data_IF_037944201904
#
_entry.id   IF_037944201904
#
_cell.length_a   1.000
_cell.length_b   1.000
_cell.length_c   1.000
_cell.angle_alpha   90.00
_cell.angle_beta   90.00
_cell.angle_gamma   90.00
#
_symmetry.space_group_name_H-M   'P 1'
#
loop_
_entity.id
_entity.type
_entity.pdbx_description
1 polymer ?
#
# COMPACT_ATOMS: atom_id res chain seq x y z
N UNK A 1 13.46 15.47 30.62
CA UNK A 1 12.16 15.86 31.79
C UNK A 1 11.51 16.77 30.18
N UNK A 2 11.13 16.48 28.97
CA UNK A 2 9.58 15.67 29.11
C UNK A 2 9.22 14.64 28.57
N UNK A 3 9.70 13.72 29.33
CA UNK A 3 8.57 12.14 29.17
C UNK A 3 7.14 12.60 29.68
N UNK A 4 6.66 12.01 28.84
CA UNK A 4 4.93 11.71 29.05
C UNK A 4 4.35 12.97 28.31
N UNK A 5 3.76 12.46 27.14
CA UNK A 5 2.50 11.49 27.40
C UNK A 5 2.23 10.41 26.36
N UNK A 6 2.37 8.97 26.20
CA UNK A 6 1.69 7.99 26.84
C UNK A 6 -0.23 8.56 25.80
N UNK A 7 -0.16 7.60 24.68
CA UNK A 7 -1.02 6.70 23.71
C UNK A 7 -0.19 5.71 23.09
N UNK A 8 0.15 4.51 23.47
CA UNK A 8 0.82 3.89 22.47
C UNK A 8 -0.43 2.99 22.83
N UNK A 9 -1.49 2.80 22.51
CA UNK A 9 -2.58 1.80 22.20
C UNK A 9 -2.20 1.26 21.28
N UNK A 10 -1.34 -0.68 21.35
CA UNK A 10 -1.11 -1.34 20.76
C UNK A 10 -2.59 -1.97 19.99
N UNK A 11 -3.30 -1.86 19.32
CA UNK A 11 -4.39 -2.13 18.85
C UNK A 11 -4.30 -3.17 18.02
N UNK A 12 -5.00 -4.48 18.45
CA UNK A 12 -4.79 -5.51 17.11
C UNK A 12 -6.04 -4.94 15.87
N UNK A 13 -5.42 -4.99 14.84
CA UNK A 13 -6.34 -4.68 13.58
C UNK A 13 -7.23 -6.17 13.22
N UNK A 14 -8.18 -6.48 14.24
CA UNK A 14 -8.97 -7.60 13.74
C UNK A 14 -9.91 -6.92 12.65
N UNK A 15 -9.43 -7.32 11.40
CA UNK A 15 -10.36 -7.89 10.22
C UNK A 15 -10.68 -9.10 10.27
N UNK A 16 -12.03 -8.85 10.84
CA UNK A 16 -12.66 -10.08 10.64
C UNK A 16 -13.29 -9.89 8.99
N UNK A 17 -12.96 -11.10 8.80
CA UNK A 17 -12.82 -11.70 7.26
C UNK A 17 -14.81 -11.55 7.18
N UNK A 18 -14.70 -10.89 6.57
CA UNK A 18 -16.45 -10.36 5.48
C UNK A 18 -16.36 -11.56 4.72
N UNK A 19 -16.81 -12.50 4.42
CA UNK A 19 -17.58 -13.42 3.49
C UNK A 19 -17.31 -14.38 3.58
N UNK A 20 -17.40 -15.76 3.63
CA UNK A 20 -17.18 -16.90 2.90
C UNK A 20 -17.03 -16.65 1.37
N UNK A 21 -15.35 -16.75 0.57
CA UNK A 21 -15.48 -16.34 -0.69
C UNK A 21 -16.52 -17.18 -1.47
N UNK A 22 -16.78 -16.01 -2.45
CA UNK A 22 -17.93 -16.62 -3.22
C UNK A 22 -17.31 -17.42 -4.13
N UNK A 23 -17.85 -18.15 -4.46
CA UNK A 23 -17.24 -19.21 -5.88
C UNK A 23 -16.97 -18.62 -7.21
N UNK A 24 -16.97 -17.27 -7.46
CA UNK A 24 -16.71 -16.33 -8.35
C UNK A 24 -15.74 -15.67 -7.68
N UNK A 25 -14.24 -15.71 -8.62
CA UNK A 25 -13.02 -15.10 -8.25
C UNK A 25 -13.05 -13.61 -8.16
N UNK A 26 -13.82 -12.74 -7.85
CA UNK A 26 -13.82 -11.27 -7.74
C UNK A 26 -14.08 -10.45 -6.90
N UNK A 27 -13.32 -10.25 -6.45
CA UNK A 27 -13.16 -9.15 -5.06
C UNK A 27 -14.15 -7.87 -5.60
N UNK A 28 -14.32 -7.56 -4.24
CA UNK A 28 -16.10 -6.64 -4.29
C UNK A 28 -15.27 -5.64 -3.45
N UNK A 29 -14.79 -6.40 -2.34
CA UNK A 29 -14.88 -4.32 -1.39
C UNK A 29 -12.92 -4.57 -1.07
N UNK A 30 -12.87 -3.40 -1.65
CA UNK A 30 -11.72 -2.78 -1.65
C UNK A 30 -11.36 -1.17 -0.06
N UNK A 31 -10.44 -1.99 0.83
CA UNK A 31 -10.40 -1.34 1.71
C UNK A 31 -9.10 -0.54 1.49
N UNK A 32 -9.02 0.94 1.78
CA UNK A 32 -7.78 1.34 1.94
C UNK A 32 -7.70 2.32 2.80
N UNK A 33 -6.37 1.76 3.72
CA UNK A 33 -6.24 2.43 5.27
C UNK A 33 -5.34 3.68 5.13
N UNK A 34 -6.21 4.72 5.67
CA UNK A 34 -5.39 6.29 5.86
C UNK A 34 -5.05 6.42 7.18
N UNK A 35 -4.14 7.15 7.55
CA UNK A 35 -3.55 7.81 8.52
C UNK A 35 -3.11 9.00 8.47
N UNK A 36 -2.53 10.19 9.76
CA UNK A 36 -2.01 11.40 9.30
C UNK A 36 -0.48 11.23 8.56
N UNK A 37 -0.17 11.80 7.72
CA UNK A 37 1.08 11.78 6.63
C UNK A 37 1.43 10.37 5.47
N UNK A 38 0.08 9.94 5.27
CA UNK A 38 -0.06 9.05 3.99
C UNK A 38 0.59 9.95 2.79
N UNK A 39 0.87 9.19 1.71
CA UNK A 39 2.07 9.58 0.46
C UNK A 39 0.61 9.95 -0.44
N UNK A 40 -0.07 11.30 -0.96
CA UNK A 40 -1.01 11.40 -1.78
C UNK A 40 -1.48 10.43 -3.09
N UNK A 41 -0.02 10.70 -3.59
CA UNK A 41 -0.26 9.55 -5.20
C UNK A 41 0.01 8.19 -4.83
N UNK A 42 0.62 7.81 -3.32
CA UNK A 42 0.31 6.26 -3.25
C UNK A 42 -0.63 5.80 -3.10
N UNK A 43 -1.97 6.75 -2.81
CA UNK A 43 -3.19 6.71 -2.63
C UNK A 43 -4.13 6.59 -3.58
N UNK A 44 -4.02 7.67 -4.32
CA UNK A 44 -4.81 8.78 -5.16
C UNK A 44 -4.41 8.02 -6.54
N UNK A 45 -3.42 7.31 -6.91
CA UNK A 45 -2.78 6.60 -8.19
C UNK A 45 -3.65 5.45 -8.28
N UNK A 46 -3.58 4.24 -7.50
CA UNK A 46 -4.19 3.37 -7.26
C UNK A 46 -5.82 3.27 -7.53
N UNK A 47 -6.03 5.03 -6.34
CA UNK A 47 -7.49 4.70 -6.35
C UNK A 47 -8.37 5.13 -7.71
N UNK A 48 -7.56 5.75 -8.35
CA UNK A 48 -7.78 6.56 -9.75
C UNK A 48 -8.34 5.63 -10.81
N UNK A 49 -7.02 4.24 -10.83
CA UNK A 49 -7.02 2.82 -11.48
C UNK A 49 -8.19 2.24 -11.21
N UNK A 50 -8.62 2.05 -9.66
CA UNK A 50 -9.86 1.54 -8.97
C UNK A 50 -11.34 2.10 -9.74
N UNK A 51 -11.01 3.41 -9.65
CA UNK A 51 -12.46 4.45 -10.16
C UNK A 51 -12.68 4.05 -11.66
N UNK A 52 -11.52 3.75 -12.25
CA UNK A 52 -11.87 2.99 -13.98
C UNK A 52 -12.21 1.67 -13.65
N UNK A 53 -11.73 1.19 -13.29
CA UNK A 53 -12.13 -0.72 -12.92
C UNK A 53 -13.60 -0.53 -12.72
N UNK A 54 -14.20 0.64 -11.30
CA UNK A 54 -15.55 0.27 -11.33
C UNK A 54 -16.57 0.66 -12.33
N UNK A 55 -16.21 1.59 -13.68
CA UNK A 55 -17.03 1.85 -14.58
C UNK A 55 -17.37 0.76 -15.84
N UNK A 56 -16.01 -0.65 -15.31
CA UNK A 56 -16.85 -1.71 -16.53
C UNK A 56 -16.55 -2.75 -15.62
N UNK A 57 -16.67 -2.50 -13.98
CA UNK A 57 -16.68 -3.75 -13.10
C UNK A 57 -18.26 -3.71 -12.47
N UNK A 58 -19.20 -4.33 -11.96
CA UNK A 58 -20.09 -3.73 -11.38
C UNK A 58 -19.77 -4.48 -9.80
N UNK A 59 -20.61 -3.66 -8.83
CA UNK A 59 -20.72 -4.07 -7.22
C UNK A 59 -19.29 -4.07 -6.86
N UNK A 60 -18.43 -2.85 -7.38
CA UNK A 60 -17.18 -2.68 -6.79
C UNK A 60 -17.21 -1.79 -5.38
N UNK A 61 -16.86 -1.95 -4.36
CA UNK A 61 -17.16 -1.46 -2.89
C UNK A 61 -16.15 -0.60 -2.65
N UNK A 62 -15.63 0.91 -2.39
CA UNK A 62 -14.09 1.04 -1.94
C UNK A 62 -14.92 1.95 -0.45
N UNK A 63 -14.17 1.45 0.88
CA UNK A 63 -14.01 1.82 2.23
C UNK A 63 -12.77 2.35 2.51
N UNK A 64 -12.49 3.93 2.70
CA UNK A 64 -11.89 4.65 3.34
C UNK A 64 -11.77 3.89 4.70
N UNK A 65 -10.36 3.65 5.54
CA UNK A 65 -10.33 3.39 6.63
C UNK A 65 -9.62 3.70 7.54
N UNK A 66 -9.43 4.33 8.45
CA UNK A 66 -8.66 5.19 9.70
C UNK A 66 -9.39 4.88 11.00
N UNK A 67 -8.22 5.04 11.64
CA UNK A 67 -9.42 4.46 13.16
C UNK A 67 -10.51 5.43 14.02
N UNK A 68 -10.49 6.65 13.52
CA UNK A 68 -11.31 7.51 13.58
C UNK A 68 -12.22 8.10 12.08
N UNK A 69 -13.55 8.50 12.22
CA UNK A 69 -14.22 9.51 11.19
C UNK A 69 -13.42 10.62 11.16
N UNK A 70 -12.68 11.21 11.10
CA UNK A 70 -12.03 12.46 11.73
C UNK A 70 -11.30 12.37 10.67
N UNK A 71 -11.28 13.89 9.44
CA UNK A 71 -11.02 13.97 8.52
C UNK A 71 -9.18 13.44 8.31
N UNK A 72 -8.74 12.68 7.70
CA UNK A 72 -7.06 12.35 7.75
C UNK A 72 -6.51 13.17 6.60
N UNK A 73 -5.23 14.01 7.17
CA UNK A 73 -4.31 14.62 6.63
C UNK A 73 -3.25 13.51 5.82
N UNK A 74 -2.67 14.05 4.42
CA UNK A 74 -1.87 13.75 3.97
C UNK A 74 -0.50 14.39 4.36
N UNK A 75 -0.55 15.32 5.63
CA UNK A 75 0.48 15.60 6.15
C UNK A 75 0.39 15.02 7.44
N UNK A 76 1.70 15.09 7.91
CA UNK A 76 2.14 14.95 9.81
C UNK A 76 2.30 16.22 10.29
N UNK A 77 1.63 16.96 11.07
CA UNK A 77 1.76 18.35 11.45
C UNK A 77 3.50 17.72 12.76
N UNK A 78 4.42 18.40 11.84
CA UNK A 78 6.25 17.79 13.03
C UNK A 78 6.63 18.95 11.91
N UNK A 79 7.49 19.89 12.42
CA UNK A 79 8.67 20.68 12.31
C UNK A 79 9.53 20.15 11.01
N UNK A 80 9.37 18.74 10.87
CA UNK A 80 10.19 17.85 9.84
C UNK A 80 9.32 18.17 8.51
N UNK A 81 7.85 17.92 8.66
CA UNK A 81 7.01 17.93 7.44
C UNK A 81 6.63 19.13 7.00
N UNK A 82 6.35 20.34 8.05
CA UNK A 82 6.03 22.04 7.28
C UNK A 82 7.21 22.83 7.87
N UNK A 83 8.55 22.88 7.58
CA UNK A 83 9.86 24.00 7.36
C UNK A 83 9.39 25.05 7.49
N UNK A 84 8.31 25.39 6.47
CA UNK A 84 7.78 27.08 6.10
C UNK A 84 6.22 27.32 5.90
N UNK A 85 5.97 26.91 7.30
CA UNK A 85 4.21 27.42 7.25
C UNK A 85 3.46 26.79 5.47
N UNK A 86 3.68 25.96 4.83
CA UNK A 86 3.20 25.69 3.78
C UNK A 86 1.72 24.97 3.99
N UNK A 87 1.17 25.05 3.05
CA UNK A 87 -0.51 24.53 3.30
C UNK A 87 -0.72 23.72 1.92
N UNK A 88 0.08 23.18 1.46
CA UNK A 88 -0.37 22.16 0.46
C UNK A 88 -0.26 20.61 0.87
N UNK A 89 -1.18 20.40 1.01
CA UNK A 89 -2.06 19.21 1.69
C UNK A 89 -3.87 18.69 1.67
N UNK A 90 -3.76 17.33 1.61
CA UNK A 90 -5.13 17.16 1.58
C UNK A 90 -5.92 16.52 2.80
N UNK A 91 -7.23 16.71 3.03
CA UNK A 91 -7.63 15.98 3.93
C UNK A 91 -8.92 14.86 3.01
N UNK A 92 -8.98 13.68 3.67
CA UNK A 92 -9.57 12.66 3.13
C UNK A 92 -10.91 12.37 4.43
N UNK A 93 -11.91 12.35 3.79
CA UNK A 93 -13.00 11.95 4.95
C UNK A 93 -13.32 10.47 4.82
N UNK A 94 -13.20 9.83 5.81
CA UNK A 94 -12.95 8.23 6.10
C UNK A 94 -14.73 7.82 5.80
N UNK A 95 -15.04 6.85 5.68
CA UNK A 95 -16.44 5.74 5.08
C UNK A 95 -16.03 4.76 6.89
N UNK A 96 -15.56 4.13 7.04
CA UNK A 96 -15.29 2.75 8.63
C UNK A 96 -14.02 3.02 9.68
N UNK A 97 -14.10 2.62 10.10
CA UNK A 97 -13.18 2.13 10.89
C UNK A 97 -12.33 0.99 10.69
N UNK A 98 -11.76 0.64 11.57
CA UNK A 98 -11.15 -0.73 11.41
C UNK A 98 -11.57 -1.88 11.86
N UNK A 99 -12.81 -1.76 12.79
CA UNK A 99 -13.64 -2.24 13.54
C UNK A 99 -14.61 -2.98 12.32
N UNK A 100 -15.15 -2.05 11.68
CA UNK A 100 -15.82 -2.36 10.80
C UNK A 100 -15.97 -2.31 9.91
N UNK A 101 -14.73 -2.06 8.32
CA UNK A 101 -14.88 -2.42 7.33
C UNK A 101 -14.87 -3.68 6.84
N UNK A 102 -15.60 -4.09 5.92
CA UNK A 102 -15.65 -5.19 5.16
C UNK A 102 -14.21 -5.52 3.94
N UNK A 103 -13.58 -6.47 3.76
CA UNK A 103 -11.93 -5.96 3.17
C UNK A 103 -11.90 -7.47 2.13
N UNK A 104 -11.74 -7.55 0.84
CA UNK A 104 -11.51 -8.31 0.15
C UNK A 104 -10.13 -8.40 -0.51
N UNK A 105 -9.59 -6.43 -0.66
CA UNK A 105 -8.36 -6.30 -0.64
C UNK A 105 -7.96 -5.06 -0.07
N UNK A 106 -6.87 -5.13 0.68
CA UNK A 106 -6.37 -4.16 1.21
C UNK A 106 -5.01 -3.59 0.93
N UNK A 107 -5.50 -2.13 0.70
CA UNK A 107 -4.46 -0.89 0.73
C UNK A 107 -3.95 -0.53 1.39
N UNK A 108 -2.52 -0.45 1.39
CA UNK A 108 -2.01 0.46 2.80
C UNK A 108 -0.93 1.30 1.73
N UNK A 109 -0.95 2.94 1.81
CA UNK A 109 0.62 3.28 1.30
C UNK A 109 0.96 3.80 2.07
N UNK A 110 2.06 4.35 1.62
CA UNK A 110 3.23 5.11 2.39
C UNK A 110 3.59 6.11 2.98
N UNK A 111 4.60 6.68 3.39
CA UNK A 111 4.11 9.06 3.72
C UNK A 111 5.20 8.22 5.25
N UNK A 112 5.14 9.47 5.24
CA UNK A 112 5.82 9.60 6.64
C UNK A 112 4.98 9.29 8.09
N UNK A 113 3.58 9.16 8.01
CA UNK A 113 2.78 8.52 8.90
C UNK A 113 3.27 6.96 9.33
N UNK A 114 3.62 6.33 8.43
CA UNK A 114 4.08 5.15 8.23
C UNK A 114 5.53 4.74 9.36
N UNK A 115 5.96 5.87 9.81
CA UNK A 115 7.00 5.90 10.36
C UNK A 115 6.82 5.72 12.16
N UNK A 116 5.72 6.00 12.36
CA UNK A 116 4.91 6.48 13.89
C UNK A 116 5.24 4.92 13.75
N UNK A 117 4.59 4.12 15.63
CA UNK A 117 4.08 3.22 15.60
C UNK A 117 2.88 3.04 14.65
N UNK A 118 2.33 2.20 13.70
CA UNK A 118 1.20 2.01 12.87
C UNK A 118 0.39 1.41 13.85
N UNK A 119 -0.79 1.16 13.23
CA UNK A 119 -2.13 0.64 13.89
C UNK A 119 -1.39 -1.08 13.75
N UNK A 120 -1.23 -2.25 14.60
CA UNK A 120 -1.00 -3.56 14.52
C UNK A 120 -1.92 -4.49 13.21
N UNK A 121 -1.31 -4.86 12.24
CA UNK A 121 -2.58 -5.50 11.53
C UNK A 121 -2.01 -7.27 11.86
N UNK A 122 -2.93 -7.97 11.58
CA UNK A 122 -3.03 -9.26 12.75
C UNK A 122 -2.26 -9.43 11.21
N UNK A 123 -1.44 -11.03 12.00
CA UNK A 123 -0.39 -11.91 11.21
C UNK A 123 -1.10 -12.69 9.85
N UNK A 124 -2.37 -13.44 10.07
CA UNK A 124 -3.49 -13.71 9.32
C UNK A 124 -3.90 -12.81 8.40
N UNK A 125 -3.99 -13.12 7.09
CA UNK A 125 -4.46 -12.00 6.01
C UNK A 125 -4.81 -13.37 4.89
N UNK A 126 -6.04 -13.29 4.55
CA UNK A 126 -6.67 -14.06 3.77
C UNK A 126 -7.38 -13.52 3.05
N UNK A 127 -7.38 -12.02 2.94
CA UNK A 127 -7.44 -11.01 1.86
C UNK A 127 -6.35 -10.67 1.03
N UNK A 128 -6.56 -9.96 -0.01
CA UNK A 128 -5.41 -9.58 -1.34
C UNK A 128 -4.96 -8.32 -0.23
N UNK A 129 -3.04 -8.18 0.13
CA UNK A 129 -2.77 -7.18 0.94
C UNK A 129 -1.77 -6.64 0.04
N UNK A 130 -2.15 -5.24 -0.82
CA UNK A 130 -1.73 -4.30 -1.44
C UNK A 130 -0.59 -3.08 -1.03
N UNK A 131 0.71 -3.15 -1.09
CA UNK A 131 1.29 -2.13 -0.04
C UNK A 131 1.86 -1.08 -1.13
N UNK A 132 2.20 -0.02 -0.97
CA UNK A 132 2.79 1.12 -1.49
C UNK A 132 3.43 1.91 -0.60
N UNK A 133 4.78 2.01 -1.48
CA UNK A 133 6.01 2.77 -0.48
C UNK A 133 6.58 2.36 0.61
N UNK A 134 6.65 3.10 1.82
CA UNK A 134 6.95 3.10 2.99
C UNK A 134 6.12 1.74 3.58
N UNK A 135 4.35 1.66 3.49
CA UNK A 135 3.40 1.07 3.69
C UNK A 135 3.92 -0.41 4.02
N UNK A 136 5.09 -0.89 3.00
CA UNK A 136 5.20 -2.51 3.31
C UNK A 136 5.98 -2.08 4.91
N UNK A 137 6.64 -1.39 5.29
CA UNK A 137 7.46 -1.10 6.50
C UNK A 137 5.80 -1.61 7.74
N UNK A 138 4.60 -1.04 7.44
CA UNK A 138 3.47 -1.33 7.99
C UNK A 138 3.32 -3.03 8.17
N UNK A 139 3.37 -3.63 7.44
CA UNK A 139 2.86 -5.19 6.81
C UNK A 139 4.18 -6.00 7.53
N UNK A 140 5.41 -5.43 7.17
CA UNK A 140 6.70 -6.12 7.94
C UNK A 140 6.68 -5.82 9.85
N UNK A 141 5.94 -4.97 10.21
CA UNK A 141 6.27 -4.85 11.95
C UNK A 141 4.93 -5.66 11.63
N UNK A 142 3.67 -6.19 11.27
CA UNK A 142 2.81 -6.92 11.85
C UNK A 142 4.01 -8.85 11.31
N UNK A 143 4.35 -8.51 10.67
CA UNK A 143 5.12 -10.40 10.40
C UNK A 143 3.98 -10.16 9.02
N UNK A 144 3.28 -10.11 9.15
CA UNK A 144 2.61 -10.47 7.47
C UNK A 144 3.56 -10.59 6.30
N UNK A 145 4.90 -10.23 6.38
CA UNK A 145 6.02 -10.65 5.46
C UNK A 145 6.98 -11.28 5.53
N UNK A 146 6.85 -11.93 6.66
CA UNK A 146 7.95 -12.51 7.43
C UNK A 146 8.00 -14.11 6.09
N UNK A 147 9.48 -14.19 5.90
CA UNK A 147 9.41 -15.49 4.94
C UNK A 147 9.22 -14.48 3.59
N UNK A 148 8.53 -13.64 3.04
CA UNK A 148 8.17 -13.76 1.80
C UNK A 148 8.59 -12.77 1.01
N UNK A 149 8.68 -12.66 -0.02
CA UNK A 149 9.17 -11.40 -1.05
C UNK A 149 9.21 -10.14 -1.19
N UNK A 150 9.42 -9.37 -0.63
CA UNK A 150 8.52 -7.96 -0.88
C UNK A 150 9.50 -6.53 -1.37
N UNK A 151 9.10 -5.67 -1.68
CA UNK A 151 9.85 -4.19 -2.52
C UNK A 151 9.53 -3.02 -1.30
N UNK A 152 10.09 -1.42 -1.66
CA UNK A 152 9.36 -0.64 -0.89
C UNK A 152 10.22 0.12 -1.68
N UNK A 153 9.57 1.79 -1.63
CA UNK A 153 10.67 2.75 -2.11
C UNK A 153 11.93 2.77 -1.86
N UNK A 154 12.91 3.48 -2.96
CA UNK A 154 14.05 2.92 -2.66
C UNK A 154 14.98 3.91 -1.92
N UNK A 155 13.90 5.22 -1.78
CA UNK A 155 14.61 6.28 -1.03
C UNK A 155 14.69 5.93 0.38
N UNK A 156 13.57 5.10 1.11
CA UNK A 156 13.37 4.71 2.75
C UNK A 156 13.76 3.09 2.40
N UNK A 157 14.40 2.65 1.50
CA UNK A 157 14.80 0.95 1.58
C UNK A 157 15.31 0.50 3.06
N UNK A 158 16.90 1.32 2.98
CA UNK A 158 17.43 0.62 4.13
C UNK A 158 15.81 0.88 5.58
N UNK A 159 15.70 1.64 6.11
CA UNK A 159 14.95 2.09 7.07
C UNK A 159 13.68 1.19 6.77
N UNK A 160 13.12 0.98 5.70
CA UNK A 160 11.45 -0.20 5.76
C UNK A 160 12.13 -1.37 5.53
N UNK A 161 12.97 -1.78 5.76
CA UNK A 161 13.32 -2.92 5.25
C UNK A 161 14.32 -3.80 6.64
N UNK A 162 15.02 -2.29 7.72
CA UNK A 162 15.20 -3.02 8.59
C UNK A 162 14.11 -3.28 9.89
N UNK A 163 13.09 -3.41 9.46
CA UNK A 163 11.62 -3.31 10.13
C UNK A 163 10.81 -4.64 10.29
N UNK A 164 11.37 -5.22 8.86
CA UNK A 164 10.93 -6.60 8.87
C UNK A 164 12.23 -8.02 8.92
N UNK A 165 13.04 -8.03 9.53
CA UNK A 165 14.38 -8.65 9.39
C UNK A 165 14.10 -10.19 8.62
N UNK A 166 13.43 -10.58 8.66
CA UNK A 166 12.78 -11.97 8.03
C UNK A 166 12.27 -11.83 6.60
N UNK A 167 12.01 -10.31 6.46
CA UNK A 167 11.64 -10.63 4.84
C UNK A 167 12.84 -10.27 3.75
N UNK A 168 12.29 -11.00 2.71
CA UNK A 168 13.54 -11.27 1.74
C UNK A 168 13.39 -10.17 0.87
N UNK A 169 13.87 -8.98 0.85
CA UNK A 169 13.75 -7.77 0.04
C UNK A 169 14.52 -7.80 -1.03
N UNK A 170 13.76 -7.57 -2.29
CA UNK A 170 14.03 -7.57 -3.58
C UNK A 170 14.36 -5.67 -3.68
N UNK A 171 15.62 -5.54 -3.74
CA UNK A 171 15.93 -3.65 -3.99
C UNK A 171 15.54 -3.52 -5.19
N UNK A 172 15.58 -4.22 -6.67
CA UNK A 172 15.55 -3.54 -7.86
C UNK A 172 13.88 -3.35 -8.18
N UNK A 173 13.59 -4.35 -7.84
CA UNK A 173 11.91 -4.49 -8.29
C UNK A 173 10.72 -3.62 -7.63
N UNK A 174 10.07 -3.03 -9.11
CA UNK A 174 9.58 -1.85 -8.79
C UNK A 174 8.16 -2.80 -7.90
N UNK A 175 7.79 -3.61 -8.01
CA UNK A 175 6.90 -4.24 -7.56
C UNK A 175 7.31 -5.59 -7.44
N UNK A 176 6.26 -6.56 -6.36
CA UNK A 176 6.91 -7.72 -6.07
C UNK A 176 5.24 -8.31 -5.91
N UNK A 177 4.84 -9.91 -6.33
CA UNK A 177 3.93 -10.91 -6.45
C UNK A 177 3.96 -11.65 -5.17
N UNK A 178 4.01 -12.09 -4.15
CA UNK A 178 4.46 -13.70 -3.41
C UNK A 178 2.92 -14.13 -2.77
N UNK A 179 2.42 -14.44 -3.52
CA UNK A 179 0.98 -15.49 -3.60
C UNK A 179 -0.55 -14.02 -3.04
N UNK A 180 -1.21 -13.74 -2.61
CA UNK A 180 -2.04 -12.71 -1.96
C UNK A 180 -1.06 -11.27 -1.61
N UNK A 181 0.10 -11.20 -1.22
CA UNK A 181 0.60 -10.45 -0.71
C UNK A 181 1.24 -9.42 -2.05
N UNK A 182 1.13 -8.32 -2.21
CA UNK A 182 1.92 -7.23 -3.11
C UNK A 182 2.51 -6.33 -2.71
N UNK A 183 3.77 -6.11 -3.27
CA UNK A 183 4.37 -5.02 -2.60
C UNK A 183 5.25 -3.56 -3.84
N UNK A 184 4.94 -2.62 -3.64
CA UNK A 184 4.85 -1.81 -4.61
C UNK A 184 6.16 -0.75 -4.73
N UNK A 185 7.28 -0.31 -4.85
CA UNK A 185 8.22 0.56 -4.68
C UNK A 185 7.32 2.15 -4.63
N UNK A 186 8.18 3.32 -4.88
CA UNK A 186 7.16 4.82 -5.03
C UNK A 186 6.13 4.76 -5.84
N UNK A 187 5.20 5.94 -6.06
CA UNK A 187 4.05 6.48 -6.51
C UNK A 187 3.89 6.08 -8.24
N UNK A 188 4.77 5.95 -8.84
CA UNK A 188 4.59 5.56 -10.21
C UNK A 188 4.53 3.87 -9.88
N UNK A 189 5.16 3.32 -9.42
CA UNK A 189 5.47 1.90 -9.67
C UNK A 189 4.04 1.29 -8.80
N UNK A 190 3.26 2.14 -7.32
CA UNK A 190 2.18 1.74 -7.02
C UNK A 190 0.79 1.98 -8.20
N UNK A 191 0.96 2.80 -8.77
CA UNK A 191 0.28 2.69 -9.61
C UNK A 191 0.32 1.73 -10.81
N UNK A 192 1.22 1.60 -11.20
CA UNK A 192 1.91 0.45 -11.97
C UNK A 192 1.66 -0.95 -10.98
N UNK A 193 2.12 -1.03 -10.13
CA UNK A 193 1.90 -2.69 -9.43
C UNK A 193 0.08 -2.74 -9.15
N UNK A 194 -0.28 -1.53 -8.99
CA UNK A 194 -2.12 -2.11 -8.90
C UNK A 194 -2.79 -2.43 -10.20
N UNK A 195 -2.17 -2.09 -11.31
CA UNK A 195 -2.83 -2.16 -12.84
C UNK A 195 -2.30 -3.12 -12.81
N UNK A 196 -1.00 -4.12 -12.62
CA UNK A 196 -0.29 -5.22 -12.35
C UNK A 196 -1.05 -6.23 -11.85
N UNK A 197 -2.00 -5.83 -10.65
CA UNK A 197 -2.52 -6.27 -9.80
C UNK A 197 -4.15 -6.74 -10.75
N UNK A 198 -4.55 -5.62 -10.84
CA UNK A 198 -5.60 -5.63 -11.62
C UNK A 198 -5.83 -6.82 -13.17
N UNK A 199 -4.34 -6.74 -13.61
CA UNK A 199 -4.35 -8.03 -14.77
C UNK A 199 -4.12 -8.81 -14.54
N UNK A 200 -3.88 -9.64 -13.35
CA UNK A 200 -3.87 -10.61 -12.52
C UNK A 200 -4.72 -11.21 -11.56
N UNK A 201 -5.89 -10.20 -12.02
CA UNK A 201 -7.20 -10.61 -10.98
C UNK A 201 -8.38 -10.65 -12.07
N UNK A 202 -8.11 -9.65 -13.06
CA UNK A 202 -9.61 -9.20 -13.91
C UNK A 202 -9.06 -9.52 -15.61
N UNK A 203 -7.66 -9.99 -15.86
CA UNK A 203 -7.23 -9.97 -16.97
C UNK A 203 -6.66 -9.08 -17.81
N UNK A 204 -5.55 -8.75 -18.86
CA UNK A 204 -5.02 -7.80 -19.27
C UNK A 204 -5.42 -6.91 -19.49
N UNK A 205 -6.88 -7.90 -20.86
CA UNK A 205 -7.94 -6.21 -21.96
C UNK A 205 -8.22 -5.62 -20.54
N UNK A 206 -8.94 -6.44 -19.84
CA UNK A 206 -9.14 -5.11 -18.16
C UNK A 206 -8.68 -4.35 -18.10
N UNK A 207 -7.34 -4.90 -17.49
CA UNK A 207 -5.86 -3.99 -17.50
C UNK A 207 -5.91 -2.91 -18.13
N UNK A 208 -5.99 -2.96 -19.67
CA UNK A 208 -5.37 -2.17 -20.39
C UNK A 208 -6.79 -1.12 -20.89
N UNK A 209 -7.79 -1.51 -20.86
CA UNK A 209 -8.98 -0.56 -20.84
C UNK A 209 -8.76 0.35 -19.46
N UNK A 210 -8.52 -0.09 -18.73
CA UNK A 210 -8.41 0.93 -17.06
C UNK A 210 -7.23 1.91 -17.65
N UNK A 211 -6.17 1.44 -18.02
CA UNK A 211 -5.12 2.36 -17.66
C UNK A 211 -5.24 3.37 -19.11
N UNK A 212 -6.17 2.61 -20.34
CA UNK A 212 -6.21 3.78 -21.55
C UNK A 212 -7.21 4.59 -21.16
N UNK A 213 -7.79 4.48 -20.27
CA UNK A 213 -9.02 5.07 -19.60
C UNK A 213 -8.41 6.49 -18.62
N UNK A 214 -7.33 6.22 -17.73
CA UNK A 214 -7.08 6.79 -17.37
C UNK A 214 -5.73 7.65 -18.14
N UNK A 215 -5.73 7.78 -18.87
CA UNK A 215 -4.57 7.73 -20.54
C UNK A 215 -3.32 7.75 -19.69
N UNK A 216 -2.72 7.14 -19.06
CA UNK A 216 -1.80 6.71 -18.26
C UNK A 216 -0.63 5.45 -18.92
N UNK A 217 0.28 5.54 -18.95
CA UNK A 217 1.32 5.05 -19.62
C UNK A 217 2.31 3.95 -18.54
N UNK A 218 1.57 2.92 -18.73
CA UNK A 218 2.14 2.09 -17.70
C UNK A 218 3.46 1.20 -18.63
N UNK A 219 4.16 1.07 -16.93
CA UNK A 219 5.39 0.22 -17.28
C UNK A 219 5.20 -1.36 -16.75
N UNK A 220 5.39 -2.29 -17.83
CA UNK A 220 5.37 -3.36 -17.75
C UNK A 220 6.36 -4.38 -17.07
N UNK A 221 7.33 -3.81 -16.65
CA UNK A 221 8.45 -4.18 -16.26
C UNK A 221 8.56 -4.32 -14.67
N UNK A 222 8.42 -5.49 -14.35
CA UNK A 222 8.41 -5.31 -12.40
C UNK A 222 9.82 -5.36 -11.62
N UNK A 223 10.92 -5.90 -12.76
CA UNK A 223 12.29 -6.21 -12.18
C UNK A 223 13.01 -5.03 -12.17
N UNK A 224 12.70 -3.97 -12.98
CA UNK A 224 13.44 -2.68 -13.19
C UNK A 224 13.05 -1.61 -12.49
N UNK A 225 13.66 -0.86 -11.18
CA UNK A 225 13.23 0.41 -10.91
C UNK A 225 14.39 0.88 -11.29
N UNK A 226 14.10 2.04 -11.76
CA UNK A 226 15.38 2.90 -12.88
C UNK A 226 15.99 3.73 -11.47
N UNK A 227 14.94 3.97 -10.23
CA UNK A 227 15.68 4.52 -8.96
C UNK A 227 15.92 3.89 -8.14
N UNK A 228 16.47 2.57 -8.09
CA UNK A 228 17.55 1.38 -7.41
C UNK A 228 18.96 1.95 -7.66
N UNK A 229 19.32 1.93 -9.03
CA UNK A 229 20.67 2.46 -9.02
C UNK A 229 20.78 4.21 -8.21
N UNK A 230 20.35 5.12 -8.34
CA UNK A 230 20.19 6.20 -7.45
C UNK A 230 20.40 6.20 -5.97
N UNK A 231 19.81 4.97 -5.10
CA UNK A 231 20.24 4.55 -4.08
C UNK A 231 21.40 3.54 -3.80
N UNK A 232 22.31 3.51 -4.28
CA UNK A 232 23.24 2.06 -4.52
C UNK A 232 22.68 0.69 -4.40
N UNK A 233 20.67 0.54 -4.85
CA UNK A 233 20.51 -0.67 -4.62
C UNK A 233 20.85 -1.34 -5.53
N UNK A 234 21.82 -2.54 -5.28
CA UNK A 234 22.27 -3.03 -6.93
C UNK A 234 21.61 -4.93 -6.36
N UNK A 235 21.27 -5.54 -6.67
CA UNK A 235 20.66 -7.04 -6.50
C UNK A 235 21.97 -7.84 -7.03
N UNK A 236 22.33 -8.45 -5.34
CA UNK A 236 23.11 -9.54 -5.71
C UNK A 236 23.55 -10.55 -6.63
N UNK A 237 21.85 -10.90 -7.36
CA UNK A 237 21.27 -12.06 -8.57
C UNK A 237 20.97 -11.51 -9.56
N UNK A 238 21.18 -10.80 -10.33
CA UNK A 238 21.24 -10.12 -11.91
C UNK A 238 19.46 -10.27 -12.31
N UNK A 239 18.80 -9.76 -11.51
CA UNK A 239 17.06 -9.22 -12.41
C UNK A 239 16.23 -9.78 -12.51
N UNK A 240 16.22 -11.87 -11.73
CA UNK A 240 15.09 -12.57 -12.14
C UNK A 240 14.34 -12.13 -10.48
N UNK A 241 12.71 -11.82 -10.69
CA UNK A 241 12.14 -11.68 -9.54
C UNK A 241 11.95 -13.16 -9.18
N UNK A 242 12.06 -13.38 -7.91
CA UNK A 242 11.24 -14.93 -7.59
C UNK A 242 9.29 -14.57 -8.28
N UNK A 243 9.33 -15.69 -8.67
CA UNK A 243 7.53 -15.65 -9.00
C UNK A 243 6.49 -15.94 -7.76
#
# INVERSE_FOLDING_TARGET
>A
MFYQELIVLSFLIALVSGGTRKSNNTCTEYGYILYPGFAALDVFGPLEALAELSMITPDLNLTIIAETLDPVPSVKASFWTNPENATVWEYVVLTHTFETAPVDVLIIPGGIGSRAPPPTLNTTIDFYLITVCTGAGIAARAGVLDGKHATTNKRAWDQTIALGPKVKGVPQARWISDGNIWTTSGVAAGTDGFLAWIEAIYGSATAKTVSDGMEYERHLNSTDDPFAALYGLADANNGTNPS
#
